data_IF_008163835391
#
_entry.id   IF_008163835391
#
_cell.length_a   1.000
_cell.length_b   1.000
_cell.length_c   1.000
_cell.angle_alpha   90.00
_cell.angle_beta   90.00
_cell.angle_gamma   90.00
#
_symmetry.space_group_name_H-M   'P 1'
#
loop_
_entity.id
_entity.type
_entity.pdbx_description
1 polymer ?
#
# COMPACT_ATOMS: atom_id res chain seq x y z
N UNK A 1 -16.61 0.96 0.30
CA UNK A 1 -15.48 0.20 -0.30
C UNK A 1 -15.84 0.31 -1.96
N UNK A 2 -16.90 -0.26 -2.42
CA UNK A 2 -16.93 -0.90 -3.45
C UNK A 2 -17.17 0.69 -4.86
N UNK A 3 -18.05 1.57 -4.52
CA UNK A 3 -17.78 2.93 -5.20
C UNK A 3 -16.00 3.43 -5.89
N UNK A 4 -15.04 2.56 -4.62
CA UNK A 4 -13.74 3.13 -4.72
C UNK A 4 -13.10 2.62 -5.76
N UNK A 5 -13.79 0.86 -5.60
CA UNK A 5 -12.60 0.02 -6.76
C UNK A 5 -13.62 -0.25 -8.18
N UNK A 6 -12.31 0.16 -9.28
CA UNK A 6 -12.42 0.52 -10.51
C UNK A 6 -11.58 0.38 -11.45
N UNK A 7 -11.24 0.29 -12.52
CA UNK A 7 -10.19 0.56 -13.46
C UNK A 7 -9.18 -0.37 -13.69
N UNK A 8 -8.32 -0.19 -13.61
CA UNK A 8 -6.71 -1.01 -13.24
C UNK A 8 -6.47 -1.20 -11.74
N UNK A 9 -6.38 -2.67 -11.60
CA UNK A 9 -6.66 -3.52 -10.09
C UNK A 9 -5.24 -3.92 -9.97
N UNK A 10 -4.04 -3.62 -9.31
CA UNK A 10 -2.86 -4.24 -8.91
C UNK A 10 -3.21 -5.61 -7.67
N UNK A 11 -3.42 -6.75 -7.60
CA UNK A 11 -3.40 -7.50 -6.47
C UNK A 11 -1.67 -7.94 -6.37
N UNK A 12 -1.19 -7.53 -5.49
CA UNK A 12 0.16 -8.22 -5.18
C UNK A 12 -0.46 -9.34 -4.11
N UNK A 13 -0.15 -10.55 -4.28
CA UNK A 13 0.06 -11.44 -3.24
C UNK A 13 -1.52 -12.28 -3.38
N UNK A 14 -1.68 -12.43 -4.28
CA UNK A 14 -3.03 -13.02 -4.67
C UNK A 14 -3.66 -14.25 -3.93
N UNK A 15 -2.61 -14.80 -3.64
CA UNK A 15 -3.17 -16.34 -2.60
C UNK A 15 -3.88 -17.20 -3.71
N UNK A 16 -4.75 -18.09 -3.02
CA UNK A 16 -6.04 -18.56 -3.36
C UNK A 16 -6.40 -18.18 -4.28
N UNK A 17 -6.64 -16.47 -4.05
CA UNK A 17 -7.45 -15.83 -5.28
C UNK A 17 -8.91 -15.41 -5.00
N UNK A 18 -9.60 -15.32 -3.39
CA UNK A 18 -10.46 -15.31 -2.61
C UNK A 18 -10.93 -13.63 -3.26
N UNK A 19 -10.49 -12.54 -3.54
CA UNK A 19 -10.45 -11.06 -3.69
C UNK A 19 -10.34 -11.17 -5.19
N UNK A 20 -9.51 -12.03 -5.72
CA UNK A 20 -9.45 -11.83 -7.45
C UNK A 20 -10.84 -11.73 -7.94
N UNK A 21 -11.20 -12.92 -7.43
CA UNK A 21 -12.71 -12.84 -8.52
C UNK A 21 -13.64 -11.62 -8.23
N UNK A 22 -13.37 -10.95 -7.30
CA UNK A 22 -14.36 -9.56 -6.87
C UNK A 22 -13.75 -8.65 -7.74
N UNK A 23 -12.35 -8.65 -7.58
CA UNK A 23 -11.42 -7.71 -8.45
C UNK A 23 -12.10 -7.58 -9.83
N UNK A 24 -11.84 -9.10 -10.59
CA UNK A 24 -12.46 -9.21 -11.88
C UNK A 24 -13.67 -8.68 -12.30
N UNK A 25 -14.66 -8.56 -11.28
CA UNK A 25 -15.87 -7.69 -11.37
C UNK A 25 -15.97 -6.67 -11.44
N UNK A 26 -14.62 -5.72 -11.16
CA UNK A 26 -14.80 -4.72 -11.18
C UNK A 26 -13.90 -3.75 -11.90
N UNK A 27 -12.57 -4.33 -12.27
CA UNK A 27 -11.97 -3.83 -13.47
C UNK A 27 -11.05 -5.08 -14.12
N UNK A 28 -10.24 -4.06 -14.62
CA UNK A 28 -9.08 -5.25 -15.19
C UNK A 28 -7.94 -5.43 -14.30
N UNK A 29 -7.76 -6.85 -13.89
CA UNK A 29 -7.12 -7.69 -12.83
C UNK A 29 -5.83 -7.99 -12.98
N UNK A 30 -4.47 -7.28 -12.97
CA UNK A 30 -3.39 -7.50 -12.40
C UNK A 30 -2.94 -8.16 -11.44
N UNK A 31 -3.04 -9.53 -11.37
CA UNK A 31 -2.52 -10.13 -10.06
C UNK A 31 -0.95 -11.05 -10.33
N UNK A 32 -0.42 -10.26 -9.02
CA UNK A 32 1.09 -11.22 -8.56
C UNK A 32 0.74 -13.03 -7.64
N UNK A 33 0.53 -13.94 -8.66
CA UNK A 33 1.03 -15.17 -7.72
C UNK A 33 2.14 -15.65 -7.81
N UNK A 34 2.98 -16.20 -6.44
CA UNK A 34 4.08 -16.84 -6.43
C UNK A 34 4.79 -17.99 -7.94
N UNK A 35 2.84 -18.56 -8.46
CA UNK A 35 2.74 -19.68 -9.57
C UNK A 35 3.11 -18.77 -10.81
N UNK A 36 2.47 -17.68 -11.02
CA UNK A 36 2.71 -17.25 -12.07
C UNK A 36 3.41 -16.37 -12.86
N UNK A 37 3.91 -15.48 -11.33
CA UNK A 37 4.84 -14.26 -11.49
C UNK A 37 6.09 -14.33 -10.72
N UNK A 38 6.56 -15.01 -9.65
CA UNK A 38 7.41 -15.68 -9.22
C UNK A 38 7.48 -14.47 -7.99
N UNK A 39 8.55 -14.17 -7.55
CA UNK A 39 8.68 -13.14 -6.58
C UNK A 39 7.99 -11.80 -6.72
N UNK A 40 7.01 -11.22 -6.01
CA UNK A 40 5.91 -9.97 -6.24
C UNK A 40 6.90 -8.83 -6.06
N UNK A 41 8.16 -8.85 -5.68
CA UNK A 41 9.22 -7.30 -5.57
C UNK A 41 9.39 -7.27 -6.88
N UNK A 42 10.26 -8.31 -7.15
CA UNK A 42 10.75 -8.82 -8.92
C UNK A 42 9.74 -7.96 -9.89
N UNK A 43 8.02 -8.48 -9.80
CA UNK A 43 6.99 -8.39 -10.49
C UNK A 43 6.95 -6.98 -10.74
N UNK A 44 6.81 -6.10 -9.09
CA UNK A 44 6.82 -4.52 -9.21
C UNK A 44 7.51 -3.97 -9.81
N UNK A 45 8.92 -4.61 -9.71
CA UNK A 45 10.42 -4.05 -10.35
C UNK A 45 10.28 -3.50 -11.88
N UNK A 46 9.21 -4.86 -12.44
CA UNK A 46 8.79 -4.75 -14.24
C UNK A 46 7.73 -3.93 -14.28
N UNK A 47 6.94 -3.98 -13.22
CA UNK A 47 5.17 -3.15 -13.81
C UNK A 47 6.14 -1.51 -13.69
N UNK A 48 7.00 -1.12 -12.95
CA UNK A 48 7.76 0.10 -13.21
C UNK A 48 8.45 0.36 -13.99
N UNK A 49 9.17 -0.71 -14.15
CA UNK A 49 10.27 -0.21 -15.83
C UNK A 49 9.67 -0.38 -17.18
N UNK A 50 8.37 -0.50 -16.97
CA UNK A 50 7.30 -0.67 -18.23
C UNK A 50 6.63 0.07 -17.84
N UNK A 51 6.24 1.26 -16.62
CA UNK A 51 5.56 2.13 -16.81
C UNK A 51 4.52 1.97 -16.32
N UNK A 52 3.91 0.82 -16.22
CA UNK A 52 2.72 0.15 -15.68
C UNK A 52 2.47 1.11 -14.83
N UNK A 53 0.53 1.66 -14.29
CA UNK A 53 0.22 2.54 -13.24
C UNK A 53 -1.28 2.12 -13.09
N UNK A 54 -1.59 2.01 -11.97
CA UNK A 54 -2.98 1.23 -11.47
C UNK A 54 -4.13 2.09 -11.08
N UNK A 55 -5.26 1.88 -10.88
CA UNK A 55 -6.34 2.58 -10.29
C UNK A 55 -6.36 2.52 -8.87
N UNK A 56 -6.15 0.74 -8.62
CA UNK A 56 -6.20 0.49 -6.92
C UNK A 56 -5.05 -0.49 -7.28
N UNK A 57 -4.48 -0.41 -6.00
CA UNK A 57 -3.37 -1.28 -5.45
C UNK A 57 -3.53 -1.81 -4.24
N UNK A 58 -3.50 -3.65 -4.44
CA UNK A 58 -3.82 -4.22 -2.90
C UNK A 58 -2.59 -4.95 -2.89
N UNK A 59 -2.12 -4.55 -1.07
CA UNK A 59 -0.91 -5.46 -0.88
C UNK A 59 -1.53 -6.26 0.49
N UNK A 60 -1.98 -7.56 -0.03
CA UNK A 60 -2.24 -9.21 1.06
C UNK A 60 -1.19 -9.49 1.47
N UNK A 61 -0.03 -9.11 1.63
CA UNK A 61 1.43 -10.13 2.36
C UNK A 61 1.10 -10.67 3.01
N UNK A 62 1.77 -11.70 2.83
CA UNK A 62 2.40 -12.62 4.08
C UNK A 62 3.23 -11.85 5.47
N UNK A 63 2.65 -10.90 5.39
CA UNK A 63 3.33 -9.89 6.66
C UNK A 63 3.44 -8.89 6.82
N UNK A 64 4.30 -7.99 7.10
CA UNK A 64 4.23 -6.58 6.90
C UNK A 64 4.59 -5.81 5.55
N UNK A 65 3.83 -4.76 4.93
CA UNK A 65 4.19 -4.27 3.74
C UNK A 65 4.80 -3.32 3.66
N UNK A 66 5.54 -3.38 4.43
CA UNK A 66 6.61 -2.09 4.84
C UNK A 66 7.79 -2.49 3.61
N UNK A 67 7.80 -3.44 2.88
CA UNK A 67 8.80 -3.95 2.03
C UNK A 67 8.74 -3.10 0.21
N UNK A 68 7.58 -2.84 0.14
CA UNK A 68 7.27 -2.32 -0.94
C UNK A 68 6.47 -0.62 -0.85
N UNK A 69 6.63 0.09 0.00
CA UNK A 69 6.37 1.40 0.49
C UNK A 69 7.50 2.20 -0.21
N UNK A 70 8.69 1.63 -0.67
CA UNK A 70 9.28 2.50 -1.75
C UNK A 70 8.85 2.52 -3.13
N UNK A 71 8.49 1.34 -3.40
CA UNK A 71 7.93 1.17 -5.30
C UNK A 71 6.65 1.31 -5.44
N UNK A 72 5.64 0.55 -4.87
CA UNK A 72 4.21 1.00 -4.82
C UNK A 72 4.01 2.63 -5.33
N UNK A 73 4.34 3.12 -5.20
CA UNK A 73 4.05 4.83 -5.38
C UNK A 73 4.45 4.55 -6.80
N UNK A 74 5.28 4.58 -7.36
CA UNK A 74 5.68 4.59 -8.64
C UNK A 74 5.02 3.87 -9.75
N UNK A 75 4.11 3.15 -9.60
CA UNK A 75 2.71 2.28 -10.02
C UNK A 75 1.78 2.79 -9.53
N UNK A 76 1.43 3.45 -9.37
CA UNK A 76 0.32 4.15 -8.92
C UNK A 76 -0.40 5.49 -10.10
N UNK A 77 -1.66 6.09 -10.26
CA UNK A 77 -2.20 6.67 -11.25
C UNK A 77 -2.54 8.13 -10.00
N UNK A 78 -2.71 9.33 -10.61
CA UNK A 78 -2.34 10.22 -9.87
C UNK A 78 -3.70 10.42 -8.76
N UNK A 79 -4.62 10.14 -9.08
CA UNK A 79 -5.47 9.50 -7.78
C UNK A 79 -5.81 8.38 -7.98
N UNK A 80 -5.73 7.53 -7.39
CA UNK A 80 -5.43 6.11 -6.79
C UNK A 80 -5.47 5.36 -5.23
N UNK A 81 -5.89 4.22 -5.20
CA UNK A 81 -6.86 3.54 -3.91
C UNK A 81 -5.30 2.71 -3.71
N UNK A 82 -4.66 2.76 -2.45
CA UNK A 82 -3.87 2.06 -1.93
C UNK A 82 -4.28 1.14 -0.75
N UNK A 83 -4.76 -0.27 -0.70
CA UNK A 83 -5.02 -1.12 -0.08
C UNK A 83 -4.02 -1.65 0.82
N UNK A 84 -4.14 -1.84 2.31
CA UNK A 84 -2.74 -2.74 2.46
C UNK A 84 -3.59 -3.02 4.13
N UNK A 85 -3.21 -4.48 3.81
CA UNK A 85 -3.45 -5.87 4.87
C UNK A 85 -1.83 -5.78 5.87
N UNK A 86 -2.36 -5.49 7.08
CA UNK A 86 -1.60 -5.71 8.28
C UNK A 86 -1.55 -6.41 9.39
N UNK A 87 -0.37 -7.15 9.62
CA UNK A 87 -1.12 -8.15 10.58
C UNK A 87 -0.82 -7.38 12.25
N UNK A 88 -1.94 -7.53 12.98
CA UNK A 88 -2.16 -7.02 14.16
C UNK A 88 -1.47 -8.18 15.44
N UNK A 89 -1.14 -9.48 14.75
CA UNK A 89 -0.41 -10.21 16.37
C UNK A 89 1.11 -10.48 15.66
N UNK A 90 1.11 -9.44 16.84
CA UNK A 90 3.21 -10.16 17.12
C UNK A 90 4.19 -9.19 16.05
N UNK A 91 5.10 -8.35 17.43
CA UNK A 91 5.57 -8.03 16.03
C UNK A 91 7.12 -9.04 15.67
N UNK A 92 7.15 -8.15 14.30
CA UNK A 92 8.02 -9.19 13.34
C UNK A 92 9.79 -9.60 14.41
N UNK A 93 9.49 -10.97 14.63
CA UNK A 93 10.44 -11.44 15.43
C UNK A 93 11.41 -12.45 15.07
N UNK A 94 12.86 -11.82 14.69
CA UNK A 94 13.54 -12.64 14.19
C UNK A 94 14.53 -13.05 15.29
N UNK A 95 14.43 -14.70 15.93
CA UNK A 95 15.34 -14.75 17.20
C UNK A 95 14.73 -13.98 18.56
N UNK A 96 13.72 -13.54 18.72
CA UNK A 96 12.83 -12.69 19.87
C UNK A 96 13.19 -11.38 19.24
N UNK A 97 14.05 -10.63 18.69
CA UNK A 97 14.79 -9.43 18.50
C UNK A 97 13.57 -8.53 17.35
N UNK A 98 13.06 -7.59 17.69
CA UNK A 98 12.63 -6.79 16.83
C UNK A 98 13.34 -6.32 15.63
N UNK A 99 13.11 -6.24 14.31
CA UNK A 99 13.85 -5.84 13.51
C UNK A 99 13.93 -4.26 13.44
N UNK A 100 15.17 -3.49 13.17
CA UNK A 100 15.06 -2.27 13.55
C UNK A 100 14.48 -1.24 12.60
N UNK A 101 14.54 -2.13 11.18
CA UNK A 101 14.11 -1.22 10.24
C UNK A 101 12.54 -1.27 10.57
N UNK A 102 12.06 -2.49 10.65
CA UNK A 102 10.79 -2.32 10.69
C UNK A 102 9.94 -1.26 12.40
N UNK A 103 10.77 -1.06 13.04
CA UNK A 103 10.92 -0.10 14.34
C UNK A 103 10.62 1.49 13.51
N UNK A 104 11.74 1.31 12.72
CA UNK A 104 11.97 2.43 12.13
C UNK A 104 10.84 3.10 11.12
N UNK A 105 10.19 1.87 10.28
CA UNK A 105 9.50 2.38 9.21
C UNK A 105 7.85 2.69 10.14
N UNK A 106 7.52 1.70 10.83
CA UNK A 106 6.43 1.59 11.59
C UNK A 106 6.18 2.72 13.23
N UNK A 107 7.52 3.01 13.35
CA UNK A 107 7.44 4.13 14.36
C UNK A 107 7.38 3.19 15.66
N UNK A 108 7.35 1.93 15.50
CA UNK A 108 6.94 1.00 16.76
C UNK A 108 7.24 -0.14 17.00
N UNK A 109 7.41 -0.68 17.98
CA UNK A 109 7.78 -2.48 17.71
C UNK A 109 6.54 -3.45 17.64
N UNK A 110 5.38 -1.89 18.24
CA UNK A 110 3.94 -2.91 17.77
C UNK A 110 2.69 -1.63 17.84
N UNK A 111 3.09 -1.13 16.62
CA UNK A 111 2.33 -0.03 15.34
C UNK A 111 0.67 0.32 16.11
N UNK A 112 0.34 1.29 15.94
CA UNK A 112 -1.06 1.72 16.54
C UNK A 112 -1.42 1.78 15.23
N UNK A 113 -2.69 2.32 15.11
CA UNK A 113 -3.62 2.49 14.01
C UNK A 113 -3.14 4.05 13.76
N UNK A 114 -3.26 4.67 14.54
CA UNK A 114 -2.24 6.06 14.07
C UNK A 114 -0.75 5.70 13.33
N UNK A 115 0.01 5.02 14.04
CA UNK A 115 1.55 4.73 13.34
C UNK A 115 1.84 4.38 12.05
N UNK A 116 0.47 3.64 11.97
CA UNK A 116 0.39 3.09 10.53
C UNK A 116 0.04 4.35 9.69
N UNK A 117 -1.22 4.85 9.68
CA UNK A 117 -1.80 6.00 9.32
C UNK A 117 -0.19 6.66 8.84
N UNK A 118 0.81 7.19 10.12
CA UNK A 118 1.28 8.53 9.78
C UNK A 118 2.99 7.94 9.10
N UNK A 119 3.01 6.10 8.97
CA UNK A 119 3.92 5.97 8.42
C UNK A 119 3.67 6.28 6.89
N UNK A 120 2.29 5.83 6.40
CA UNK A 120 1.85 5.60 5.15
C UNK A 120 1.57 7.05 4.41
N UNK A 121 1.41 8.05 5.47
CA UNK A 121 1.21 9.00 4.98
C UNK A 121 2.55 9.95 4.79
N UNK A 122 3.85 9.97 5.64
CA UNK A 122 4.99 10.43 5.38
C UNK A 122 6.10 9.40 3.96
N UNK A 123 5.68 8.42 3.68
CA UNK A 123 6.08 7.79 2.34
C UNK A 123 5.43 7.99 1.78
N UNK A 124 4.17 8.39 1.67
CA UNK A 124 3.31 9.44 0.47
C UNK A 124 3.62 9.99 -0.26
N UNK A 125 4.08 11.38 1.04
CA UNK A 125 4.78 12.35 1.07
C UNK A 125 5.81 12.62 0.15
N UNK A 126 6.66 11.62 0.76
CA UNK A 126 8.12 11.45 -0.08
C UNK A 126 7.89 11.28 -1.50
N UNK A 127 6.89 10.53 -2.03
CA UNK A 127 6.48 10.38 -3.44
C UNK A 127 5.72 11.32 -4.19
N UNK A 128 5.17 12.08 -3.62
CA UNK A 128 4.04 13.50 -3.79
C UNK A 128 3.16 12.84 -4.09
N UNK A 129 2.92 12.25 -3.22
CA UNK A 129 1.35 12.08 -2.74
C UNK A 129 0.72 11.80 -1.76
N UNK A 130 -0.64 12.39 -1.59
CA UNK A 130 -1.34 12.96 -0.16
C UNK A 130 -1.84 11.47 0.26
N UNK A 131 -1.90 10.22 1.07
CA UNK A 131 -2.73 9.55 1.21
C UNK A 131 -3.83 9.77 2.82
N UNK A 132 -4.92 9.82 2.14
CA UNK A 132 -5.95 10.03 2.84
C UNK A 132 -6.91 8.38 3.42
N UNK A 133 -6.74 8.33 4.62
CA UNK A 133 -7.11 6.65 5.39
C UNK A 133 -8.89 7.22 5.13
N UNK A 134 -9.75 6.35 4.66
CA UNK A 134 -11.34 6.17 4.00
C UNK A 134 -11.96 5.34 4.65
N UNK A 135 -11.10 4.26 4.95
CA UNK A 135 -11.72 3.19 6.19
C UNK A 135 -10.54 2.07 6.36
N UNK A 136 -10.76 1.54 7.51
CA UNK A 136 -10.03 0.74 8.66
C UNK A 136 -10.80 -0.52 8.41
N UNK A 137 -10.82 -1.79 8.18
CA UNK A 137 -11.49 -3.06 8.65
C UNK A 137 -10.77 -3.70 9.80
N UNK A 138 -10.97 -4.31 11.02
CA UNK A 138 -10.00 -4.68 11.60
C UNK A 138 -10.61 -6.03 11.93
N UNK A 139 -9.90 -6.99 11.09
CA UNK A 139 -10.28 -8.74 11.78
C UNK A 139 -9.77 -9.37 12.02
N UNK A 140 -9.42 -9.42 13.87
CA UNK A 140 -8.46 -10.62 14.03
C UNK A 140 -8.30 -11.70 13.51
N UNK A 141 -6.54 -11.75 12.70
CA UNK A 141 -5.61 -11.33 13.79
C UNK A 141 -5.03 -10.10 12.46
N UNK A 142 -5.76 -9.41 11.51
CA UNK A 142 -5.53 -8.57 10.79
C UNK A 142 -6.27 -7.23 10.74
N UNK A 143 -5.65 -6.10 10.24
CA UNK A 143 -6.48 -4.62 10.00
C UNK A 143 -5.76 -4.51 8.49
N UNK A 144 -6.95 -4.07 7.92
CA UNK A 144 -7.28 -3.66 6.34
C UNK A 144 -7.41 -1.94 6.29
N UNK A 145 -6.46 -1.38 5.86
CA UNK A 145 -6.31 0.17 5.71
C UNK A 145 -6.60 0.33 4.30
N UNK A 146 -7.64 1.27 4.20
CA UNK A 146 -8.16 2.14 2.53
C UNK A 146 -7.54 3.41 2.86
N UNK A 147 -6.37 3.78 1.81
CA UNK A 147 -6.29 5.33 1.50
C UNK A 147 -6.66 5.58 0.10
N UNK A 148 -7.17 6.76 -0.26
CA UNK A 148 -7.32 7.60 -1.36
C UNK A 148 -6.31 8.42 -1.33
N UNK A 149 -5.42 7.89 -2.41
CA UNK A 149 -4.10 8.89 -2.60
C UNK A 149 -4.46 9.26 -4.06
N UNK A 150 -3.61 11.01 -3.47
CA UNK A 150 -3.83 11.90 -4.75
C UNK A 150 -2.98 12.40 -4.69
N UNK A 151 -2.00 12.70 -6.00
CA UNK A 151 -0.89 13.24 -6.56
C UNK A 151 -1.07 14.58 -6.17
N UNK A 152 0.18 15.23 -5.37
CA UNK A 152 0.26 16.67 -5.14
C UNK A 152 1.16 16.97 -5.40
N UNK A 153 0.89 19.00 -6.82
CA UNK A 153 1.93 19.36 -7.00
C UNK A 153 2.73 20.27 -5.92
N UNK A 154 4.29 20.04 -6.27
CA UNK A 154 5.29 20.87 -5.65
C UNK A 154 4.41 22.75 -5.67
N UNK A 155 3.79 22.86 -6.46
CA UNK A 155 3.13 24.30 -6.47
C UNK A 155 2.33 24.28 -5.13
N UNK A 156 1.92 23.40 -4.87
CA UNK A 156 0.67 23.69 -3.73
C UNK A 156 1.28 24.06 -2.15
N UNK A 157 2.73 22.97 -1.88
CA UNK A 157 3.28 23.02 -1.18
C UNK A 157 4.32 24.44 -0.61
N UNK A 158 4.45 25.54 -1.64
CA UNK A 158 5.20 26.61 -1.44
C UNK A 158 4.06 27.29 -1.59
N UNK A 159 3.24 27.74 -1.56
CA UNK A 159 2.37 28.88 -1.28
C UNK A 159 2.19 29.24 0.08
N UNK A 160 2.34 28.69 0.88
CA UNK A 160 2.31 29.36 2.46
C UNK A 160 3.48 30.27 3.05
N UNK A 161 4.29 30.72 1.54
CA UNK A 161 5.44 32.00 1.80
C UNK A 161 5.11 33.21 1.85
N UNK A 162 3.69 33.50 1.39
CA UNK A 162 2.75 35.02 1.24
C UNK A 162 2.16 35.52 2.43
N UNK A 163 1.79 35.00 3.25
CA UNK A 163 1.08 35.61 4.45
C UNK A 163 2.31 36.53 5.28
N UNK A 164 2.34 37.88 4.63
CA UNK A 164 3.04 39.09 5.63
C UNK A 164 1.59 39.42 6.51
#
# INVERSE_FOLDING_TARGET
LDKYIHGDILELFAGQGNLSEYYKQKGNLYKCTKETTGDSFQHLFELINNKKTFDVIDIDSYGYPSQFMDNVWHVMKPKSLLILTFPVMGVQCINGIVEQHFINFWRSARPSTGDVIGAITDYGLKYWYLPKLIDVVKIKPIWRFVFECERVKATEFCSTKNRK
#
